data_IF_609659900250
#
_entry.id   IF_609659900250
#
_cell.length_a   1.000
_cell.length_b   1.000
_cell.length_c   1.000
_cell.angle_alpha   90.00
_cell.angle_beta   90.00
_cell.angle_gamma   90.00
#
_symmetry.space_group_name_H-M   'P 1'
#
loop_
_entity.id
_entity.type
_entity.pdbx_description
1 polymer ?
#
# COMPACT_ATOMS: atom_id res chain seq x y z
N UNK A 1 -9.87 -10.74 0.03
CA UNK A 1 -8.49 -10.34 -0.86
C UNK A 1 -7.48 -10.32 -0.01
N UNK A 2 -6.21 -10.38 0.08
CA UNK A 2 -5.02 -10.79 0.96
C UNK A 2 -4.47 -9.41 0.03
N UNK A 3 -3.50 -8.48 0.52
CA UNK A 3 -2.62 -7.26 0.11
C UNK A 3 -2.25 -6.94 0.79
N UNK A 4 -1.45 -5.86 -0.06
CA UNK A 4 -0.39 -4.80 0.72
C UNK A 4 -0.58 -3.69 0.01
N UNK A 5 -0.75 -2.65 0.78
CA UNK A 5 -0.11 -1.10 0.28
C UNK A 5 1.05 -0.33 0.50
N UNK A 6 1.43 0.30 -0.76
CA UNK A 6 3.02 0.52 -0.31
C UNK A 6 2.97 2.04 -0.62
N UNK A 7 3.76 2.94 0.05
CA UNK A 7 3.77 4.86 0.39
C UNK A 7 4.78 5.02 0.32
N UNK A 8 5.52 5.86 -0.76
CA UNK A 8 6.86 6.77 -0.70
C UNK A 8 7.15 7.48 0.64
N UNK A 9 8.39 6.89 1.03
CA UNK A 9 9.44 7.63 2.24
C UNK A 9 9.79 9.05 1.69
N UNK A 10 9.27 9.96 1.90
CA UNK A 10 9.47 10.69 1.37
C UNK A 10 11.16 11.55 1.88
N UNK A 11 11.70 11.04 2.68
CA UNK A 11 13.25 11.43 3.52
C UNK A 11 14.23 10.46 2.29
N UNK A 12 13.28 9.17 1.42
CA UNK A 12 13.92 8.63 0.45
C UNK A 12 13.82 8.61 -0.93
N UNK A 13 12.69 9.44 -1.25
CA UNK A 13 12.13 10.14 -2.31
C UNK A 13 12.86 10.87 -3.23
N UNK A 14 14.77 10.66 -3.29
CA UNK A 14 15.47 11.74 -3.57
C UNK A 14 14.85 12.35 -5.49
N UNK A 15 14.45 11.52 -6.16
CA UNK A 15 14.01 12.08 -7.00
C UNK A 15 12.73 12.62 -7.40
N UNK A 16 12.13 12.66 -5.99
CA UNK A 16 10.69 13.21 -5.85
C UNK A 16 9.67 13.02 -6.77
N UNK A 17 9.82 11.61 -6.84
CA UNK A 17 8.04 11.08 -7.57
C UNK A 17 7.14 10.72 -6.90
N UNK A 18 7.10 11.40 -5.45
CA UNK A 18 5.77 11.14 -4.64
C UNK A 18 4.86 12.17 -5.55
N UNK A 19 3.76 11.09 -5.40
CA UNK A 19 2.39 11.89 -6.21
C UNK A 19 2.48 11.74 -7.98
N UNK A 20 3.40 11.57 -8.33
CA UNK A 20 3.82 11.79 -10.00
C UNK A 20 3.12 10.52 -11.03
N UNK A 21 2.50 10.77 -12.12
CA UNK A 21 2.39 9.59 -12.69
C UNK A 21 3.41 8.57 -13.11
N UNK A 22 3.06 7.60 -13.36
CA UNK A 22 3.78 6.27 -13.92
C UNK A 22 4.72 6.64 -14.41
N UNK A 23 4.31 7.21 -15.74
CA UNK A 23 5.14 7.71 -16.96
C UNK A 23 6.39 8.72 -16.33
N UNK A 24 5.99 9.71 -15.62
CA UNK A 24 7.20 10.85 -15.58
C UNK A 24 8.44 10.06 -14.35
N UNK A 25 7.60 9.07 -13.16
CA UNK A 25 8.56 8.47 -12.54
C UNK A 25 9.41 7.46 -12.98
N UNK A 26 9.09 6.98 -14.26
CA UNK A 26 9.84 6.37 -14.98
C UNK A 26 10.57 7.50 -16.03
N UNK A 27 10.46 8.58 -16.23
CA UNK A 27 11.17 9.86 -16.51
C UNK A 27 12.16 9.97 -15.67
N UNK A 28 12.02 10.33 -14.43
CA UNK A 28 12.53 11.20 -13.57
C UNK A 28 13.98 10.28 -12.75
N UNK A 29 13.16 8.91 -12.59
CA UNK A 29 13.50 8.00 -11.65
C UNK A 29 14.67 6.95 -12.68
N UNK A 30 14.09 6.68 -13.59
CA UNK A 30 14.46 5.99 -14.81
C UNK A 30 13.52 4.36 -14.47
N UNK A 31 12.86 4.06 -13.07
CA UNK A 31 12.10 2.93 -12.47
C UNK A 31 11.38 3.34 -11.04
N UNK A 32 10.32 2.30 -11.16
CA UNK A 32 10.35 2.47 -9.60
C UNK A 32 11.20 1.81 -8.91
N UNK A 33 11.95 2.68 -7.79
CA UNK A 33 12.80 1.94 -6.54
C UNK A 33 11.97 1.69 -5.49
N UNK A 34 11.91 0.44 -5.16
CA UNK A 34 11.02 -0.29 -4.11
C UNK A 34 11.68 -0.01 -3.04
N UNK A 35 12.89 -0.13 -3.01
CA UNK A 35 13.72 0.50 -1.67
C UNK A 35 13.07 2.16 -0.82
N UNK A 36 12.61 3.51 -1.39
CA UNK A 36 11.95 4.19 -1.37
C UNK A 36 10.57 4.30 -0.33
N UNK A 37 9.80 3.01 -0.64
CA UNK A 37 8.74 2.71 0.08
C UNK A 37 8.51 2.36 1.43
N UNK A 38 7.50 2.25 2.04
CA UNK A 38 7.17 1.89 3.67
C UNK A 38 5.65 0.90 3.11
N UNK A 39 5.56 -0.43 3.76
CA UNK A 39 4.26 -0.85 3.88
C UNK A 39 3.89 -0.34 5.13
N UNK A 40 2.60 0.04 4.33
CA UNK A 40 1.39 1.02 5.37
C UNK A 40 0.49 0.25 5.94
N UNK A 41 0.32 -1.23 4.88
CA UNK A 41 -1.14 -1.50 5.50
C UNK A 41 -0.36 -3.37 4.85
N UNK A 42 -0.93 -4.42 5.72
CA UNK A 42 -0.94 -5.58 5.22
C UNK A 42 -2.40 -6.39 5.81
N UNK A 43 -2.75 -7.19 5.04
CA UNK A 43 -4.47 -8.06 5.57
C UNK A 43 -4.99 -8.44 4.54
N UNK A 44 -6.18 -8.47 5.10
CA UNK A 44 -7.46 -9.33 4.11
C UNK A 44 -8.44 -7.78 4.25
N UNK A 45 -8.67 -7.58 2.99
CA UNK A 45 -9.86 -7.03 2.77
C UNK A 45 -10.99 -7.47 2.18
N UNK A 46 -12.53 -6.95 2.13
CA UNK A 46 -13.81 -7.69 1.83
C UNK A 46 -13.66 -7.11 0.30
N UNK A 47 -12.57 -6.64 -0.60
CA UNK A 47 -12.47 -6.04 -2.19
C UNK A 47 -12.84 -7.09 -3.13
N UNK A 48 -13.28 -6.63 -3.79
CA UNK A 48 -13.25 -7.82 -5.31
C UNK A 48 -12.45 -7.06 -6.39
N UNK A 49 -12.15 -5.64 -6.36
CA UNK A 49 -10.99 -5.05 -7.70
C UNK A 49 -10.15 -3.95 -7.06
N UNK A 50 -9.25 -3.19 -7.86
CA UNK A 50 -8.39 -1.64 -7.58
C UNK A 50 -9.73 -0.92 -7.10
N UNK A 51 -10.47 -0.84 -7.61
CA UNK A 51 -11.80 0.45 -7.28
C UNK A 51 -12.24 0.15 -6.14
N UNK A 52 -12.83 -0.95 -5.51
CA UNK A 52 -13.26 -0.91 -4.24
C UNK A 52 -12.47 -0.68 -2.94
N UNK A 53 -10.61 -1.12 -3.51
CA UNK A 53 -9.62 -1.06 -3.09
C UNK A 53 -9.65 0.71 -2.59
N UNK A 54 -9.37 1.37 -4.04
CA UNK A 54 -9.28 2.51 -4.11
C UNK A 54 -10.17 3.59 -2.95
N UNK A 55 -11.70 3.27 -3.16
CA UNK A 55 -12.78 3.51 -2.47
C UNK A 55 -12.29 3.20 -1.10
N UNK A 56 -12.25 1.83 -0.64
CA UNK A 56 -12.45 1.60 0.71
C UNK A 56 -10.93 2.30 1.61
N UNK A 57 -9.96 2.15 0.80
CA UNK A 57 -9.22 3.43 1.42
C UNK A 57 -8.99 4.94 1.14
N UNK A 58 -9.94 5.40 1.02
CA UNK A 58 -10.15 7.03 0.56
C UNK A 58 -11.45 7.20 1.19
N UNK A 59 -12.20 6.36 1.63
CA UNK A 59 -13.73 6.54 2.39
C UNK A 59 -13.79 5.98 3.79
N UNK A 60 -13.22 4.96 4.13
CA UNK A 60 -13.06 4.02 5.24
C UNK A 60 -12.04 3.35 5.81
N UNK A 61 -10.96 3.75 6.21
CA UNK A 61 -9.69 3.10 5.91
C UNK A 61 -9.92 1.75 7.15
N UNK A 62 -9.22 0.70 6.58
CA UNK A 62 -9.15 -0.18 7.39
C UNK A 62 -8.31 0.17 8.86
N UNK A 63 -8.59 -0.28 10.21
CA UNK A 63 -8.29 0.01 11.45
C UNK A 63 -7.07 0.04 11.60
N UNK A 64 -6.32 -1.35 10.61
CA UNK A 64 -4.48 -1.17 10.81
C UNK A 64 -3.75 -0.48 9.59
N UNK A 65 -4.82 0.15 9.12
CA UNK A 65 -3.69 1.17 8.02
C UNK A 65 -3.17 2.18 8.33
N UNK A 66 -2.01 2.48 8.03
CA UNK A 66 -1.42 3.24 9.25
C UNK A 66 -0.37 4.46 8.25
N UNK A 67 -1.29 4.47 6.76
CA UNK A 67 -0.65 5.21 5.73
C UNK A 67 -1.99 6.30 5.77
N UNK A 68 -1.53 7.38 4.29
CA UNK A 68 -2.39 8.23 3.87
C UNK A 68 -3.45 7.46 2.78
N UNK A 69 -4.60 8.57 2.86
CA UNK A 69 -5.27 7.42 1.55
C UNK A 69 -4.63 7.24 0.81
N UNK A 70 -5.22 6.24 -0.19
CA UNK A 70 -4.43 5.46 -1.44
C UNK A 70 -4.68 6.77 -2.79
N UNK A 71 -3.23 7.24 -2.99
CA UNK A 71 -3.05 8.28 -4.37
C UNK A 71 -1.80 7.77 -5.39
N UNK A 72 -1.82 8.70 -5.44
CA UNK A 72 -0.99 8.45 -7.35
C UNK A 72 0.37 8.60 -6.10
N UNK A 73 1.26 7.63 -7.14
CA UNK A 73 2.26 7.10 -6.83
C UNK A 73 2.61 5.74 -5.83
N UNK A 74 1.59 5.49 -5.29
CA UNK A 74 1.05 4.16 -3.61
C UNK A 74 1.05 3.03 -4.50
N UNK A 75 1.48 2.12 -4.39
CA UNK A 75 1.67 0.66 -4.70
C UNK A 75 0.27 -0.06 -4.57
N UNK A 76 -0.47 -1.14 -4.74
CA UNK A 76 -1.51 -2.12 -4.07
C UNK A 76 -0.52 -3.13 -4.96
N UNK A 77 0.03 -4.31 -3.44
CA UNK A 77 -0.17 -5.07 -3.87
C UNK A 77 -1.33 -6.33 -3.58
N UNK A 78 -1.59 -7.19 -4.65
CA UNK A 78 -2.65 -8.03 -5.07
C UNK A 78 -1.71 -9.35 -4.25
N UNK A 79 -2.34 -10.51 -3.23
CA UNK A 79 -1.45 -11.77 -2.92
C UNK A 79 -2.93 -12.47 -3.09
N UNK A 80 -2.87 -13.70 -3.84
CA UNK A 80 -3.91 -14.73 -3.39
C UNK A 80 -4.76 -14.36 -4.45
N UNK A 81 -5.30 -13.82 -5.67
CA UNK A 81 -6.07 -13.59 -6.45
C UNK A 81 -5.87 -14.07 -7.53
N UNK A 82 -6.95 -13.71 -8.72
CA UNK A 82 -6.74 -14.04 -10.25
C UNK A 82 -5.80 -12.43 -10.78
N UNK A 83 -6.36 -11.63 -10.32
CA UNK A 83 -5.28 -10.44 -10.35
C UNK A 83 -3.91 -9.76 -9.42
N UNK A 84 -3.69 -11.18 -9.20
CA UNK A 84 -2.16 -11.42 -8.57
C UNK A 84 -1.22 -10.31 -9.12
N UNK A 85 -0.49 -9.03 -8.13
CA UNK A 85 0.60 -8.35 -8.90
C UNK A 85 0.62 -7.23 -7.68
N UNK A 86 1.51 -6.53 -8.38
CA UNK A 86 1.72 -5.15 -8.25
C UNK A 86 0.91 -3.96 -9.06
N UNK A 87 0.43 -2.98 -8.25
CA UNK A 87 -0.52 -2.41 -9.09
C UNK A 87 -0.24 -0.47 -8.43
N UNK A 88 0.75 0.11 -9.64
CA UNK A 88 0.79 1.71 -9.29
C UNK A 88 -0.59 2.81 -9.33
N UNK A 89 -0.96 3.36 -8.58
CA UNK A 89 -1.75 4.38 -8.44
C UNK A 89 -1.79 5.22 -9.08
N UNK A 90 -1.71 5.48 -10.93
CA UNK A 90 -1.76 6.40 -11.63
C UNK A 90 -2.69 7.87 -11.07
N UNK A 91 -2.65 8.78 -11.78
CA UNK A 91 -3.49 9.88 -11.96
C UNK A 91 -4.77 9.54 -12.93
N UNK A 92 -4.90 8.18 -13.76
CA UNK A 92 -6.43 7.30 -14.03
C UNK A 92 -6.14 6.07 -13.89
N UNK A 93 -6.88 5.74 -12.73
CA UNK A 93 -6.73 4.26 -12.80
C UNK A 93 -5.09 3.28 -12.32
N UNK A 94 -5.12 2.28 -12.53
CA UNK A 94 -4.05 1.62 -12.39
C UNK A 94 -2.95 1.04 -13.30
N UNK A 95 -1.73 1.26 -12.84
CA UNK A 95 -0.93 0.56 -13.91
C UNK A 95 -0.12 -1.17 -13.24
N UNK A 96 -0.52 -1.67 -14.01
CA UNK A 96 0.23 -3.11 -13.70
C UNK A 96 1.78 -3.00 -13.60
N UNK A 97 2.71 -3.21 -12.46
CA UNK A 97 3.96 -3.55 -12.75
C UNK A 97 4.23 -5.15 -13.11
N UNK A 98 5.39 -4.67 -14.18
CA UNK A 98 5.83 -6.06 -14.50
C UNK A 98 7.04 -6.82 -13.70
N UNK A 99 7.56 -5.35 -12.80
CA UNK A 99 9.51 -6.17 -12.58
C UNK A 99 9.26 -5.32 -11.10
N UNK A 100 8.20 -5.08 -10.08
CA UNK A 100 8.42 -4.73 -9.11
C UNK A 100 8.80 -5.37 -7.65
N UNK A 101 9.85 -5.33 -7.34
CA UNK A 101 10.15 -6.54 -5.97
C UNK A 101 10.13 -6.10 -4.89
N UNK A 102 8.71 -6.41 -4.46
CA UNK A 102 8.10 -6.23 -2.84
C UNK A 102 8.85 -6.68 -2.16
N UNK A 103 10.21 -7.46 -2.08
CA UNK A 103 10.64 -8.01 -0.77
C UNK A 103 11.81 -6.62 -0.58
N UNK A 104 12.24 -6.13 -1.26
CA UNK A 104 12.86 -4.54 -1.06
C UNK A 104 11.67 -3.08 -0.74
N UNK A 105 10.96 -3.81 -0.55
CA UNK A 105 9.84 -2.55 0.65
C UNK A 105 10.15 -2.54 2.10
N UNK A 106 10.33 -1.42 2.78
CA UNK A 106 10.37 -1.89 4.18
C UNK A 106 9.26 -2.22 4.63
N UNK A 107 9.43 -3.10 5.73
CA UNK A 107 8.14 -3.97 6.51
C UNK A 107 7.44 -2.93 7.26
N UNK A 108 6.19 -3.18 7.34
CA UNK A 108 5.32 -2.25 8.36
C UNK A 108 5.59 -2.64 9.57
N UNK A 109 6.28 -1.35 10.09
CA UNK A 109 6.42 -1.03 11.85
C UNK A 109 4.98 -1.28 12.28
N UNK A 110 5.69 -1.92 13.96
CA UNK A 110 4.61 -1.41 14.51
C UNK A 110 5.05 -2.58 15.28
N UNK A 111 3.70 -2.83 16.51
CA UNK A 111 3.91 -4.30 17.36
C UNK A 111 2.44 -5.06 16.93
N UNK A 112 2.96 -6.08 17.14
CA UNK A 112 2.21 -7.49 16.83
C UNK A 112 0.85 -7.18 17.69
N UNK A 113 -0.09 -7.23 17.21
CA UNK A 113 -1.82 -7.02 18.01
C UNK A 113 -2.71 -8.18 17.05
N UNK A 114 -3.10 -8.81 18.41
CA UNK A 114 -4.31 -9.33 18.13
C UNK A 114 -5.81 -8.34 17.50
N UNK A 115 -6.58 -8.12 16.38
CA UNK A 115 -7.37 -7.54 16.32
C UNK A 115 -9.00 -7.86 16.30
N UNK A 116 -9.89 -7.27 16.98
CA UNK A 116 -11.00 -7.88 17.30
C UNK A 116 -11.88 -6.75 17.30
N UNK A 117 -13.06 -6.80 15.87
CA UNK A 117 -13.96 -6.17 15.24
C UNK A 117 -14.99 -6.79 15.31
N UNK A 118 -16.60 -5.72 15.48
CA UNK A 118 -17.93 -6.70 15.87
C UNK A 118 -18.06 -7.34 14.66
N UNK A 119 -18.39 -8.71 14.64
CA UNK A 119 -19.00 -9.70 13.24
C UNK A 119 -18.06 -9.92 12.45
N UNK A 120 -16.65 -9.98 12.82
CA UNK A 120 -15.38 -10.30 12.19
C UNK A 120 -14.62 -11.54 12.98
N UNK A 121 -13.93 -12.12 12.59
CA UNK A 121 -12.93 -13.43 12.77
C UNK A 121 -12.02 -12.19 13.27
N UNK A 122 -11.33 -12.70 14.89
CA UNK A 122 -9.90 -12.12 15.24
C UNK A 122 -8.83 -11.95 14.25
N UNK A 123 -8.38 -11.41 14.18
CA UNK A 123 -7.23 -11.43 13.01
C UNK A 123 -5.61 -10.68 13.55
N UNK A 124 -4.79 -10.98 13.05
CA UNK A 124 -3.59 -10.68 13.73
C UNK A 124 -3.06 -9.30 12.83
N UNK A 125 -2.06 -8.61 12.81
CA UNK A 125 -1.94 -7.20 12.28
C UNK A 125 -0.62 -6.61 13.49
N UNK A 126 0.11 -5.65 12.31
CA UNK A 126 0.89 -4.52 13.02
C UNK A 126 0.35 -3.58 13.30
N UNK A 127 0.48 -3.27 14.12
CA UNK A 127 -0.08 -1.53 14.50
C UNK A 127 0.75 -0.69 15.46
N UNK A 128 1.15 0.77 14.63
CA UNK A 128 2.29 1.53 15.37
C UNK A 128 1.96 1.41 16.83
N UNK A 129 2.56 1.50 17.65
CA UNK A 129 2.79 1.76 19.14
C UNK A 129 2.71 3.27 19.39
N UNK A 130 1.50 4.29 19.08
CA UNK A 130 1.43 5.63 19.07
C UNK A 130 0.28 6.04 19.99
N UNK A 131 -0.45 4.47 20.89
CA UNK A 131 -1.06 4.59 21.80
C UNK A 131 -0.64 5.11 23.70
N UNK A 132 0.40 5.73 23.34
CA UNK A 132 1.05 6.47 24.30
C UNK A 132 0.98 8.10 24.41
N UNK A 133 -0.55 8.34 25.23
CA UNK A 133 -0.91 9.80 25.59
C UNK A 133 0.20 10.40 26.86
#
# INVERSE_FOLDING_TARGET
MKMRVYQIDHERDTNRVSFESYEKTIEYAGGIDPSIYNTVFEGEVGCSNLEEIYELFNTCHPVTHQGHSISVSDIVEIMDSVDSGCYYCDSVGFTKLTSFDSQAVQPIQGVRMLVVEPHKQPYEARIKDDFRS
#
